data_IF_474946662073
#
_entry.id   IF_474946662073
#
_cell.length_a   1.000
_cell.length_b   1.000
_cell.length_c   1.000
_cell.angle_alpha   90.00
_cell.angle_beta   90.00
_cell.angle_gamma   90.00
#
_symmetry.space_group_name_H-M   'P 1'
#
loop_
_entity.id
_entity.type
_entity.pdbx_description
1 polymer ?
#
# COMPACT_ATOMS: atom_id res chain seq x y z
N UNK A 1 -16.79 -12.26 16.38
CA UNK A 1 -15.64 -12.04 15.77
C UNK A 1 -14.68 -11.83 14.79
N UNK A 2 -15.07 -11.57 13.78
CA UNK A 2 -14.15 -11.83 12.71
C UNK A 2 -13.40 -10.73 12.66
N UNK A 3 -12.09 -10.17 13.08
CA UNK A 3 -11.21 -9.65 13.21
C UNK A 3 -10.30 -9.89 11.76
N UNK A 4 -9.34 -9.32 11.45
CA UNK A 4 -8.58 -9.27 10.41
C UNK A 4 -8.09 -11.01 10.35
N UNK A 5 -8.26 -11.70 11.17
CA UNK A 5 -8.30 -13.12 11.53
C UNK A 5 -9.11 -13.75 10.35
N UNK A 6 -10.36 -12.80 9.73
CA UNK A 6 -11.32 -13.58 8.75
C UNK A 6 -10.72 -13.54 7.38
N UNK A 7 -9.66 -12.57 7.18
CA UNK A 7 -8.66 -12.14 5.62
C UNK A 7 -7.45 -12.55 5.81
N UNK A 8 -6.54 -12.38 7.10
CA UNK A 8 -5.50 -12.82 7.49
C UNK A 8 -5.21 -13.88 8.73
N UNK A 9 -4.87 -14.80 8.33
CA UNK A 9 -5.08 -15.93 9.12
C UNK A 9 -3.85 -16.08 10.55
N UNK A 10 -4.36 -16.35 11.56
CA UNK A 10 -2.98 -16.26 12.70
C UNK A 10 -1.52 -16.94 12.54
N UNK A 11 -0.60 -16.35 12.27
CA UNK A 11 0.64 -15.95 11.88
C UNK A 11 1.03 -15.62 10.61
N UNK A 12 0.26 -15.16 10.06
CA UNK A 12 0.31 -13.97 8.64
C UNK A 12 1.03 -12.41 9.49
N UNK A 13 0.99 -12.12 10.51
CA UNK A 13 1.43 -11.16 11.37
C UNK A 13 2.83 -11.51 12.41
N UNK A 14 3.84 -11.24 12.37
CA UNK A 14 4.60 -11.71 13.50
C UNK A 14 6.02 -10.48 13.14
N UNK A 15 6.65 -10.96 14.51
CA UNK A 15 7.93 -10.11 14.78
C UNK A 15 8.47 -9.61 13.73
N UNK A 16 9.28 -8.41 13.76
CA UNK A 16 10.37 -8.47 12.48
C UNK A 16 11.26 -9.33 12.45
N UNK A 17 11.69 -10.02 13.31
CA UNK A 17 12.96 -11.18 13.58
C UNK A 17 12.42 -12.74 12.58
N UNK A 18 11.33 -12.39 12.29
CA UNK A 18 10.94 -13.57 11.65
C UNK A 18 9.92 -13.06 10.28
N UNK A 19 9.53 -12.03 9.83
CA UNK A 19 9.22 -11.53 8.85
C UNK A 19 9.83 -10.33 8.30
N UNK A 20 11.56 -9.89 8.78
CA UNK A 20 11.63 -8.62 8.60
C UNK A 20 12.54 -9.38 6.96
N UNK A 21 12.44 -7.97 5.82
CA UNK A 21 13.23 -7.68 4.99
C UNK A 21 14.35 -8.49 4.55
N UNK A 22 14.40 -9.08 3.79
CA UNK A 22 15.86 -10.11 3.62
C UNK A 22 16.29 -9.13 2.18
N UNK A 23 17.38 -9.13 2.72
CA UNK A 23 18.85 -8.12 1.68
C UNK A 23 19.02 -8.57 0.28
N UNK A 24 19.27 -9.51 0.30
CA UNK A 24 19.20 -10.55 -1.24
C UNK A 24 18.20 -10.38 -2.09
N UNK A 25 16.95 -9.99 -1.52
CA UNK A 25 15.90 -10.09 -2.73
C UNK A 25 15.85 -8.59 -2.63
N UNK A 26 15.26 -7.92 -3.99
CA UNK A 26 14.82 -6.77 -4.07
C UNK A 26 13.37 -6.65 -3.24
N UNK A 27 13.53 -5.62 -3.34
CA UNK A 27 11.97 -5.11 -2.79
C UNK A 27 11.30 -4.23 -3.71
N UNK A 28 9.74 -3.93 -3.91
CA UNK A 28 8.86 -3.56 -4.69
C UNK A 28 7.78 -2.18 -3.60
N UNK A 29 7.61 -1.52 -3.98
CA UNK A 29 6.53 -0.12 -3.23
C UNK A 29 5.65 -0.28 -4.24
N UNK A 30 4.19 0.16 -3.48
CA UNK A 30 2.90 0.23 -4.06
C UNK A 30 2.62 1.83 -2.97
N UNK A 31 2.72 2.65 -3.71
CA UNK A 31 1.99 4.22 -3.58
C UNK A 31 0.69 4.50 -3.25
N UNK A 32 -0.37 4.99 -2.11
CA UNK A 32 -1.51 5.03 -2.70
C UNK A 32 -1.83 6.80 -2.55
N UNK A 33 -1.65 7.23 -3.38
CA UNK A 33 -1.48 9.33 -3.46
C UNK A 33 -2.96 9.46 -2.94
N UNK A 34 -3.50 9.94 -1.75
CA UNK A 34 -4.34 10.29 -1.83
C UNK A 34 -4.43 11.99 -2.30
N UNK A 35 -5.61 12.40 -2.56
CA UNK A 35 -6.19 13.43 -3.05
C UNK A 35 -5.70 14.69 -1.98
N UNK A 36 -5.88 14.91 -0.21
CA UNK A 36 -5.92 15.57 0.25
C UNK A 36 -5.08 15.00 1.46
N UNK A 37 -3.73 15.99 0.98
CA UNK A 37 -2.58 15.16 1.77
C UNK A 37 -2.07 14.15 2.26
N UNK A 38 -3.04 12.83 2.46
CA UNK A 38 -2.18 11.99 2.99
C UNK A 38 -1.79 10.62 2.05
N UNK A 39 0.12 10.50 2.23
CA UNK A 39 0.15 9.65 1.31
C UNK A 39 0.35 7.98 1.73
N UNK A 40 -0.24 7.05 1.50
CA UNK A 40 0.39 5.45 2.01
C UNK A 40 0.99 5.01 1.14
N UNK A 41 2.19 3.67 1.56
CA UNK A 41 3.37 3.24 0.96
C UNK A 41 3.69 1.90 1.44
N UNK A 42 3.29 1.10 0.97
CA UNK A 42 3.47 -0.59 1.39
C UNK A 42 5.00 -1.03 0.64
N UNK A 43 5.87 -1.54 1.28
CA UNK A 43 6.83 -2.29 0.98
C UNK A 43 6.75 -3.93 1.34
N UNK A 44 7.08 -4.27 0.03
CA UNK A 44 6.94 -5.93 0.38
C UNK A 44 8.04 -6.66 -1.01
N UNK A 45 8.46 -7.85 -0.67
CA UNK A 45 9.14 -8.48 -1.17
C UNK A 45 8.80 -9.96 -1.81
N UNK A 46 9.10 -10.79 -2.97
CA UNK A 46 8.79 -11.95 -3.15
C UNK A 46 9.28 -13.30 -2.12
N UNK A 47 8.69 -13.87 -1.67
CA UNK A 47 8.89 -15.17 -0.81
C UNK A 47 8.27 -16.52 -0.98
N UNK A 48 8.77 -17.50 -0.55
CA UNK A 48 8.68 -18.97 -0.92
C UNK A 48 6.97 -19.22 -0.74
N UNK A 49 6.67 -19.70 -1.66
CA UNK A 49 4.74 -19.44 -1.53
C UNK A 49 4.24 -18.26 -1.17
N UNK A 50 4.77 -16.71 -2.01
CA UNK A 50 3.86 -15.51 -1.44
C UNK A 50 4.78 -14.10 -1.68
N UNK A 51 4.27 -13.29 -0.42
CA UNK A 51 4.75 -12.33 -0.81
C UNK A 51 5.34 -11.69 0.43
N UNK A 52 6.27 -11.09 1.32
CA UNK A 52 6.19 -10.54 2.50
C UNK A 52 6.60 -9.34 2.40
N UNK A 53 5.75 -8.46 3.06
CA UNK A 53 5.19 -7.42 3.22
C UNK A 53 6.25 -7.06 4.62
N UNK A 54 6.76 -5.89 4.38
CA UNK A 54 8.15 -5.68 5.35
C UNK A 54 8.24 -4.19 5.80
N UNK A 55 7.45 -3.50 5.30
CA UNK A 55 7.45 -2.04 5.69
C UNK A 55 6.10 -1.09 5.24
N UNK A 56 5.81 -0.15 6.07
CA UNK A 56 4.87 0.63 5.52
C UNK A 56 5.13 1.95 5.59
N UNK A 57 4.90 2.90 4.73
CA UNK A 57 4.81 4.48 5.52
C UNK A 57 3.90 5.62 5.43
N UNK A 58 3.75 6.62 5.82
CA UNK A 58 2.69 7.15 5.75
C UNK A 58 2.96 8.93 6.31
N UNK A 59 2.77 9.79 5.30
CA UNK A 59 3.28 11.32 5.87
C UNK A 59 2.21 11.99 5.06
N UNK A 60 1.86 13.15 5.83
CA UNK A 60 0.63 14.15 4.96
C UNK A 60 1.98 15.23 4.67
N UNK A 61 1.18 15.93 3.20
CA UNK A 61 1.56 17.56 3.63
C UNK A 61 2.90 17.43 3.11
N UNK A 62 3.50 16.30 2.35
CA UNK A 62 4.57 16.44 1.67
C UNK A 62 4.79 16.22 0.41
N UNK A 63 5.88 16.76 -0.20
CA UNK A 63 5.77 16.99 -2.07
C UNK A 63 6.02 15.30 -2.30
N UNK A 64 5.41 15.13 -3.43
CA UNK A 64 6.39 13.82 -4.12
C UNK A 64 7.80 13.55 -4.01
N UNK A 65 8.86 14.56 -4.08
CA UNK A 65 9.91 14.61 -3.70
C UNK A 65 10.60 14.21 -2.65
N UNK A 66 9.90 13.90 -1.47
CA UNK A 66 9.59 13.47 -0.61
C UNK A 66 9.77 11.75 -0.37
N UNK A 67 8.76 11.63 -0.69
CA UNK A 67 9.04 10.01 -1.22
C UNK A 67 9.91 9.73 -2.10
N UNK A 68 9.74 10.27 -3.15
CA UNK A 68 11.13 9.58 -3.70
C UNK A 68 12.54 9.47 -3.11
N UNK A 69 12.63 10.27 -2.20
CA UNK A 69 14.07 10.29 -1.49
C UNK A 69 13.68 8.90 -0.59
N UNK A 70 12.41 9.08 -0.35
CA UNK A 70 12.48 7.67 0.97
C UNK A 70 12.17 6.63 0.14
N UNK A 71 11.90 6.38 -1.11
CA UNK A 71 12.01 4.93 -1.78
C UNK A 71 13.29 4.76 -2.20
N UNK A 72 14.35 5.26 -2.70
CA UNK A 72 15.57 5.68 -2.42
C UNK A 72 16.33 5.17 -1.71
N UNK A 73 16.02 5.46 -0.01
CA UNK A 73 17.02 4.80 0.68
C UNK A 73 16.57 3.59 1.27
N UNK A 74 15.28 3.10 0.67
CA UNK A 74 15.30 1.47 0.87
C UNK A 74 16.18 0.73 0.44
N UNK A 75 17.09 1.21 -1.17
CA UNK A 75 18.36 0.47 -1.80
C UNK A 75 17.02 -0.70 -2.11
N UNK A 76 17.67 -1.32 -3.32
CA UNK A 76 17.34 -2.36 -3.94
C UNK A 76 16.08 -2.65 -4.41
N UNK A 77 14.99 -1.42 -5.00
CA UNK A 77 13.85 -1.63 -5.34
C UNK A 77 13.79 -1.94 -6.70
N UNK A 78 13.15 -3.02 -7.17
CA UNK A 78 12.48 -3.41 -8.56
C UNK A 78 11.71 -2.62 -8.78
N UNK A 79 10.39 -2.50 -8.14
CA UNK A 79 9.42 -1.80 -8.80
C UNK A 79 8.91 -1.09 -7.87
N UNK A 80 8.27 0.43 -8.59
CA UNK A 80 7.50 0.98 -7.59
C UNK A 80 5.97 1.33 -8.55
N UNK A 81 4.79 0.84 -8.07
CA UNK A 81 3.42 0.73 -8.23
C UNK A 81 3.00 2.00 -7.96
N UNK A 82 1.94 3.09 -8.92
CA UNK A 82 1.19 4.43 -8.59
C UNK A 82 0.05 3.93 -8.63
N UNK A 83 -1.25 4.49 -8.68
CA UNK A 83 -2.42 4.35 -8.84
C UNK A 83 -2.41 5.12 -10.29
N UNK A 84 -3.54 4.50 -11.01
CA UNK A 84 -3.61 4.79 -12.24
C UNK A 84 -3.69 6.33 -12.57
N UNK A 85 -4.16 7.27 -11.98
CA UNK A 85 -4.51 8.46 -12.33
C UNK A 85 -2.85 9.31 -11.83
N UNK A 86 -1.94 8.47 -11.61
CA UNK A 86 -0.86 9.59 -11.49
C UNK A 86 -0.17 9.92 -12.80
N UNK A 87 -1.05 10.02 -13.28
CA UNK A 87 -0.85 10.44 -15.07
C UNK A 87 -1.43 11.44 -15.25
N UNK A 88 -2.36 11.95 -14.85
CA UNK A 88 -2.73 13.53 -14.29
C UNK A 88 -2.30 14.36 -14.03
N UNK A 89 -1.94 15.64 -14.87
CA UNK A 89 -1.41 16.95 -14.81
C UNK A 89 -1.85 17.95 -13.68
N UNK A 90 -0.82 18.20 -12.83
CA UNK A 90 -1.60 19.16 -11.85
C UNK A 90 -1.81 20.22 -12.60
N UNK A 91 -2.16 21.12 -12.53
CA UNK A 91 -3.00 22.51 -12.76
C UNK A 91 -1.87 23.81 -11.94
N UNK A 92 -1.18 23.58 -11.22
CA UNK A 92 -0.14 24.66 -11.37
C UNK A 92 1.27 24.16 -11.75
N UNK A 93 2.01 22.75 -11.82
CA UNK A 93 3.26 22.37 -12.36
C UNK A 93 3.15 22.28 -13.69
N UNK A 94 2.13 21.64 -14.21
CA UNK A 94 1.60 21.20 -15.72
C UNK A 94 2.12 19.86 -15.73
N UNK A 95 2.79 18.95 -14.76
CA UNK A 95 3.70 18.16 -14.79
C UNK A 95 2.32 16.99 -13.67
N UNK A 96 2.75 15.75 -14.37
CA UNK A 96 2.46 14.49 -13.84
C UNK A 96 3.49 13.75 -12.77
N UNK A 97 2.99 13.12 -11.49
CA UNK A 97 3.28 12.35 -10.88
C UNK A 97 4.47 11.86 -11.02
N UNK A 98 3.50 10.50 -12.53
CA UNK A 98 4.59 9.91 -13.31
C UNK A 98 5.59 10.53 -14.25
N UNK A 99 5.72 12.21 -14.67
CA UNK A 99 6.62 12.35 -15.28
C UNK A 99 7.68 13.13 -13.89
N UNK A 100 7.40 13.22 -12.77
CA UNK A 100 8.23 13.78 -11.91
C UNK A 100 9.43 12.71 -11.32
N UNK A 101 8.38 11.01 -11.27
CA UNK A 101 9.40 9.98 -10.86
C UNK A 101 10.30 9.97 -12.10
N UNK A 102 9.85 9.57 -13.59
CA UNK A 102 10.93 9.98 -14.50
C UNK A 102 11.97 10.98 -14.48
N UNK A 103 11.70 12.04 -14.46
CA UNK A 103 12.52 13.21 -14.16
C UNK A 103 13.56 12.86 -13.23
N UNK A 104 13.59 11.76 -12.05
CA UNK A 104 14.14 11.45 -10.93
C UNK A 104 14.54 10.18 -11.30
N UNK A 105 15.04 9.51 -12.43
CA UNK A 105 14.96 7.89 -13.14
C UNK A 105 14.45 6.96 -12.21
N UNK A 106 13.41 6.61 -11.95
CA UNK A 106 12.49 5.85 -11.61
C UNK A 106 11.45 6.25 -12.54
N UNK A 107 11.32 4.50 -13.41
CA UNK A 107 10.49 4.43 -14.03
C UNK A 107 9.48 3.37 -13.66
N UNK A 108 8.00 4.38 -13.05
CA UNK A 108 7.27 3.71 -12.19
C UNK A 108 6.02 3.03 -13.29
N UNK A 109 5.59 1.71 -12.61
CA UNK A 109 4.36 1.03 -12.99
C UNK A 109 3.04 1.39 -12.46
N UNK A 110 1.75 1.35 -13.03
CA UNK A 110 0.86 1.91 -12.99
C UNK A 110 0.26 0.78 -12.41
N UNK A 111 -0.96 0.64 -11.65
CA UNK A 111 -1.83 -0.07 -10.99
C UNK A 111 -3.10 -0.31 -12.52
N UNK A 112 -3.43 -0.98 -12.83
CA UNK A 112 -4.68 -0.50 -13.82
C UNK A 112 -6.07 -0.05 -12.98
N UNK A 113 -6.98 0.42 -13.86
CA UNK A 113 -8.29 1.01 -13.01
C UNK A 113 -8.84 -0.57 -13.23
N UNK A 114 -9.35 -0.79 -11.60
CA UNK A 114 -10.30 -1.88 -11.77
C UNK A 114 -12.12 -1.18 -11.28
N UNK A 115 -12.51 -2.01 -11.21
CA UNK A 115 -13.89 -1.55 -10.62
C UNK A 115 -13.49 -2.06 -8.95
N UNK A 116 -14.21 -1.77 -8.32
CA UNK A 116 -14.09 -1.69 -6.66
C UNK A 116 -14.24 -3.33 -6.39
N UNK A 117 -15.27 -3.88 -6.54
CA UNK A 117 -15.30 -5.54 -6.49
C UNK A 117 -14.42 -6.17 -6.88
N UNK A 118 -13.84 -6.15 -8.17
CA UNK A 118 -12.50 -7.08 -8.99
C UNK A 118 -11.39 -6.51 -7.58
N UNK A 119 -10.87 -5.15 -7.16
CA UNK A 119 -9.94 -4.95 -6.13
C UNK A 119 -10.36 -5.44 -5.20
N UNK A 120 -11.42 -6.15 -4.41
CA UNK A 120 -11.90 -6.58 -3.20
C UNK A 120 -11.42 -7.89 -3.43
N UNK A 121 -11.72 -8.72 -4.45
CA UNK A 121 -11.67 -10.00 -5.05
C UNK A 121 -10.26 -10.49 -5.33
N UNK A 122 -9.47 -9.57 -5.98
CA UNK A 122 -8.13 -9.36 -6.27
C UNK A 122 -7.02 -9.78 -4.91
N UNK A 123 -7.64 -8.47 -3.74
CA UNK A 123 -7.31 -8.59 -2.23
C UNK A 123 -7.09 -9.72 -1.39
N UNK A 124 -8.64 -10.24 -1.61
CA UNK A 124 -8.70 -11.90 -0.97
C UNK A 124 -7.87 -13.04 -1.51
N UNK A 125 -8.09 -13.01 -2.74
CA UNK A 125 -6.75 -13.61 -3.31
C UNK A 125 -5.58 -14.09 -2.65
N UNK A 126 -4.86 -12.82 -2.90
CA UNK A 126 -3.64 -12.47 -2.52
C UNK A 126 -3.02 -12.23 -0.89
N UNK A 127 -4.46 -11.54 -0.25
CA UNK A 127 -3.90 -11.67 1.68
C UNK A 127 -3.64 -12.89 1.83
N UNK A 128 -4.22 -13.89 1.97
CA UNK A 128 -3.98 -15.34 2.33
C UNK A 128 -2.43 -15.45 2.37
N UNK A 129 -1.71 -15.09 1.17
CA UNK A 129 -0.29 -15.03 0.54
C UNK A 129 0.68 -14.44 1.45
N UNK A 130 0.36 -13.53 2.21
CA UNK A 130 1.23 -12.59 2.79
C UNK A 130 1.50 -12.21 4.02
N UNK A 131 2.65 -12.45 4.24
CA UNK A 131 3.05 -12.36 5.60
C UNK A 131 3.36 -10.86 5.86
N UNK A 132 3.28 -10.47 7.15
CA UNK A 132 3.24 -8.98 7.57
C UNK A 132 4.72 -9.04 8.79
N UNK A 133 5.42 -7.82 8.75
CA UNK A 133 6.14 -7.63 9.79
C UNK A 133 5.48 -6.62 10.67
N UNK A 134 4.72 -7.26 11.62
CA UNK A 134 4.06 -6.63 12.43
C UNK A 134 4.83 -5.19 13.52
N UNK A 135 5.82 -4.92 13.67
CA UNK A 135 6.30 -3.89 13.86
C UNK A 135 6.38 -2.70 12.90
N UNK A 136 6.73 -2.90 11.73
CA UNK A 136 7.08 -2.07 10.41
C UNK A 136 6.13 -1.88 10.24
N UNK A 137 5.12 -2.77 9.62
CA UNK A 137 3.64 -2.45 9.22
C UNK A 137 2.81 -1.84 10.32
N UNK A 138 3.04 -1.79 11.57
CA UNK A 138 1.98 -1.24 12.28
C UNK A 138 0.94 -0.03 11.73
N UNK A 139 1.46 0.86 11.46
CA UNK A 139 0.32 1.67 11.17
C UNK A 139 -0.85 1.72 10.50
N UNK A 140 -0.12 1.03 9.16
CA UNK A 140 -0.83 0.33 8.15
C UNK A 140 -2.01 -0.79 8.36
N UNK A 141 -1.52 -1.70 9.00
CA UNK A 141 -2.10 -2.81 9.74
C UNK A 141 -3.39 -2.29 10.78
N UNK A 142 -2.68 -1.46 11.33
CA UNK A 142 -4.18 -0.51 12.10
C UNK A 142 -5.10 -0.04 11.36
N UNK A 143 -4.62 0.40 9.90
CA UNK A 143 -5.83 0.97 9.07
C UNK A 143 -6.52 -0.17 8.32
N UNK A 144 -5.51 -1.15 7.76
CA UNK A 144 -6.64 -2.74 7.44
C UNK A 144 -7.34 -3.45 8.79
N UNK A 145 -7.29 -3.16 9.82
CA UNK A 145 -8.42 -3.50 11.02
C UNK A 145 -9.40 -2.61 11.30
N UNK A 146 -9.08 -1.46 10.88
CA UNK A 146 -10.07 -0.31 10.75
C UNK A 146 -11.20 -0.73 10.11
N UNK A 147 -11.03 -0.64 8.91
CA UNK A 147 -11.44 -0.86 7.41
C UNK A 147 -12.51 -2.55 7.27
N UNK A 148 -11.73 -3.55 7.97
CA UNK A 148 -12.55 -4.46 8.43
C UNK A 148 -13.75 -4.66 9.33
N UNK A 149 -13.26 -3.70 10.31
CA UNK A 149 -14.22 -3.39 11.46
C UNK A 149 -15.77 -2.78 11.01
N UNK A 150 -15.18 -1.73 10.38
CA UNK A 150 -16.64 -0.89 8.98
C UNK A 150 -17.15 -1.82 8.50
N UNK A 151 -16.52 -2.94 8.06
CA UNK A 151 -17.44 -3.66 7.31
C UNK A 151 -18.05 -4.85 7.89
N UNK A 152 -17.29 -5.31 9.09
CA UNK A 152 -18.39 -6.28 9.76
C UNK A 152 -19.50 -5.44 10.36
N UNK A 153 -19.40 -4.88 11.15
CA UNK A 153 -20.34 -3.73 12.02
C UNK A 153 -21.76 -3.35 11.02
N UNK A 154 -21.46 -3.02 9.59
CA UNK A 154 -22.09 -2.76 8.29
C UNK A 154 -23.06 -3.85 7.90
N UNK A 155 -23.34 -5.37 8.59
CA UNK A 155 -24.24 -6.44 7.99
C UNK A 155 -23.41 -6.86 7.09
N UNK A 156 -21.85 -6.99 7.06
CA UNK A 156 -21.68 -8.36 6.09
C UNK A 156 -21.36 -7.94 4.35
N UNK A 157 -21.88 -6.92 4.42
CA UNK A 157 -22.16 -6.26 2.75
C UNK A 157 -21.30 -4.80 2.73
N UNK A 158 -20.36 -4.69 1.78
CA UNK A 158 -19.75 -3.43 1.11
C UNK A 158 -20.73 -2.61 0.78
N UNK A 159 -21.03 -1.64 0.83
CA UNK A 159 -20.89 -0.34 0.32
C UNK A 159 -20.49 0.00 -0.87
N UNK A 160 -21.04 0.33 -1.92
CA UNK A 160 -20.50 0.63 -3.21
C UNK A 160 -19.13 1.86 -3.45
N UNK A 161 -19.35 2.35 -1.85
CA UNK A 161 -17.99 3.37 -1.42
C UNK A 161 -17.24 3.13 -0.12
N UNK A 162 -16.21 2.97 0.17
CA UNK A 162 -15.72 3.13 1.60
C UNK A 162 -16.13 4.80 2.40
N UNK A 163 -16.92 4.66 2.93
CA UNK A 163 -17.04 6.22 3.40
C UNK A 163 -15.72 6.88 3.61
N UNK A 164 -15.26 7.90 3.04
CA UNK A 164 -14.78 8.86 3.32
C UNK A 164 -15.15 9.72 4.50
N UNK A 165 -14.59 9.12 5.67
CA UNK A 165 -14.68 10.25 6.58
C UNK A 165 -13.85 11.10 6.65
N UNK A 166 -14.15 12.26 5.80
CA UNK A 166 -13.62 14.11 6.03
C UNK A 166 -13.40 14.44 7.55
N UNK A 167 -12.75 13.70 7.85
CA UNK A 167 -12.24 14.48 9.19
C UNK A 167 -11.51 15.79 8.80
N UNK A 168 -12.36 16.71 8.88
CA UNK A 168 -12.07 18.25 9.18
C UNK A 168 -11.33 18.23 10.18
#
# INVERSE_FOLDING_TARGET
ARDLGAILEKGQIGSTEKFKRDPDYPVSVVGDLGFTDSCAWWVWQKAAGGFRVVDYYEANGREIGHYIEWIRSLGNVEDVWLPHDARAKNLQTGRSIVEVFLSSGINPRLVPRAKFHDGIEAARQVLPICWFDEERCYEGLEHLRAYCRLWDEKSGTFKDRPNHDSHS
#
